data_IF_178835913435
#
_entry.id   IF_178835913435
#
_cell.length_a   1.000
_cell.length_b   1.000
_cell.length_c   1.000
_cell.angle_alpha   90.00
_cell.angle_beta   90.00
_cell.angle_gamma   90.00
#
_symmetry.space_group_name_H-M   'P 1'
#
loop_
_entity.id
_entity.type
_entity.pdbx_description
1 polymer ?
#
# COMPACT_ATOMS: atom_id res chain seq x y z
N UNK A 1 3.63 6.91 -12.57
CA UNK A 1 2.92 6.69 -13.40
C UNK A 1 1.84 5.89 -12.37
N UNK A 2 0.56 5.82 -12.98
CA UNK A 2 -0.52 5.01 -11.87
C UNK A 2 -0.54 3.58 -12.10
N UNK A 3 -0.01 3.04 -13.37
CA UNK A 3 0.27 1.56 -13.13
C UNK A 3 1.51 1.22 -12.92
N UNK A 4 2.90 1.68 -12.82
CA UNK A 4 4.30 1.14 -12.95
C UNK A 4 4.78 1.05 -11.56
N UNK A 5 4.19 2.48 -11.00
CA UNK A 5 4.82 2.93 -9.68
C UNK A 5 3.75 2.25 -8.50
N UNK A 6 2.93 1.28 -8.43
CA UNK A 6 1.85 0.52 -7.53
C UNK A 6 2.76 -0.64 -7.49
N UNK A 7 3.10 -1.36 -8.99
CA UNK A 7 3.55 -2.42 -9.28
C UNK A 7 4.78 -2.47 -7.91
N UNK A 8 5.90 -1.20 -8.31
CA UNK A 8 6.75 -1.43 -8.05
C UNK A 8 6.75 -1.52 -5.98
N UNK A 9 6.38 -1.22 -5.91
CA UNK A 9 5.64 -0.56 -4.40
C UNK A 9 5.37 -1.90 -3.84
N UNK A 10 4.56 -1.94 -4.57
CA UNK A 10 3.92 -3.59 -4.07
C UNK A 10 5.11 -4.62 -4.20
N UNK A 11 5.92 -5.15 -5.23
CA UNK A 11 6.83 -5.65 -4.83
C UNK A 11 8.12 -5.88 -3.92
N UNK A 12 8.57 -4.27 -3.53
CA UNK A 12 9.17 -3.72 -2.72
C UNK A 12 8.62 -4.09 -0.85
N UNK A 13 7.12 -3.48 -0.64
CA UNK A 13 6.77 -3.60 0.27
C UNK A 13 6.27 -4.93 0.99
N UNK A 14 5.23 -5.57 -0.02
CA UNK A 14 4.50 -7.25 0.14
C UNK A 14 5.73 -8.24 -0.63
N UNK A 15 6.09 -7.80 -1.53
CA UNK A 15 7.03 -8.98 -2.06
C UNK A 15 8.45 -9.59 -1.16
N UNK A 16 9.10 -8.47 -1.13
CA UNK A 16 10.22 -8.26 -0.27
C UNK A 16 10.04 -7.91 1.66
N UNK A 17 9.78 -6.91 1.64
CA UNK A 17 9.80 -6.53 3.20
C UNK A 17 8.85 -7.44 3.98
N UNK A 18 7.31 -7.59 3.47
CA UNK A 18 6.89 -8.08 4.51
C UNK A 18 6.83 -9.31 4.59
N UNK A 19 7.18 -9.78 3.59
CA UNK A 19 7.66 -11.42 3.43
C UNK A 19 9.16 -12.03 4.73
N UNK A 20 10.01 -10.78 4.22
CA UNK A 20 11.02 -11.17 4.76
C UNK A 20 10.88 -10.87 6.48
N UNK A 21 9.83 -9.74 6.85
CA UNK A 21 9.65 -9.85 8.19
C UNK A 21 8.75 -10.78 8.95
N UNK A 22 7.51 -11.19 7.96
CA UNK A 22 6.88 -12.65 8.47
C UNK A 22 7.37 -13.61 8.57
N UNK A 23 8.82 -13.69 7.88
CA UNK A 23 9.58 -15.19 7.75
C UNK A 23 10.49 -15.25 9.23
N UNK A 24 10.94 -14.19 9.65
CA UNK A 24 11.72 -13.67 10.80
C UNK A 24 10.95 -14.00 11.91
N UNK A 25 9.70 -12.80 11.86
CA UNK A 25 8.79 -13.12 13.55
C UNK A 25 8.30 -13.79 13.40
N UNK A 26 7.88 -14.34 12.24
CA UNK A 26 6.49 -16.10 12.21
C UNK A 26 5.13 -15.13 12.87
N UNK A 27 5.00 -14.22 12.58
CA UNK A 27 3.51 -13.12 12.81
C UNK A 27 2.96 -12.41 11.35
N UNK A 28 2.02 -13.43 10.73
CA UNK A 28 1.42 -12.06 9.78
C UNK A 28 0.91 -10.90 10.44
N UNK A 29 0.46 -10.83 11.42
CA UNK A 29 -0.25 -9.17 11.87
C UNK A 29 1.23 -7.90 12.07
N UNK A 30 2.10 -8.47 12.45
CA UNK A 30 3.16 -7.76 12.78
C UNK A 30 4.02 -7.34 11.17
N UNK A 31 4.09 -8.59 10.68
CA UNK A 31 4.79 -8.34 9.04
C UNK A 31 3.65 -7.14 8.33
N UNK A 32 2.36 -7.44 8.64
CA UNK A 32 1.39 -6.77 8.04
C UNK A 32 1.83 -5.06 8.76
N UNK A 33 1.70 -4.65 9.69
CA UNK A 33 1.70 -3.77 10.64
C UNK A 33 3.23 -3.04 10.18
N UNK A 34 4.64 -3.57 10.14
CA UNK A 34 5.76 -3.19 10.19
C UNK A 34 5.82 -2.51 8.58
N UNK A 35 5.34 -3.42 7.90
CA UNK A 35 5.48 -2.64 6.47
C UNK A 35 4.54 -1.59 6.41
N UNK A 36 3.32 -1.14 7.09
CA UNK A 36 2.49 -0.29 6.58
C UNK A 36 2.92 0.91 7.29
N UNK A 37 3.65 0.72 8.22
CA UNK A 37 4.27 1.73 8.67
C UNK A 37 5.20 2.80 8.04
N UNK A 38 6.23 1.21 7.37
CA UNK A 38 7.14 1.98 6.67
C UNK A 38 6.62 2.83 5.10
N UNK A 39 5.62 1.64 5.01
CA UNK A 39 5.04 2.46 3.82
C UNK A 39 4.53 4.16 4.18
N UNK A 40 3.60 3.90 5.12
CA UNK A 40 3.36 5.71 5.32
C UNK A 40 4.44 6.35 5.54
N UNK A 41 5.55 6.37 6.35
CA UNK A 41 6.57 6.37 6.62
C UNK A 41 7.34 7.04 5.00
N UNK A 42 7.35 6.21 4.10
CA UNK A 42 7.96 7.04 2.67
C UNK A 42 7.10 7.69 2.01
N UNK A 43 5.79 7.98 2.37
CA UNK A 43 5.17 8.77 2.20
C UNK A 43 5.26 10.46 2.99
N UNK A 44 5.69 10.62 3.59
CA UNK A 44 5.65 11.42 4.33
C UNK A 44 6.47 12.81 3.54
N UNK A 45 5.98 14.16 3.65
CA UNK A 45 5.31 14.66 4.72
C UNK A 45 4.05 14.74 4.32
N UNK A 46 3.36 13.77 3.70
CA UNK A 46 2.09 14.31 3.46
C UNK A 46 1.18 13.64 4.25
N UNK A 47 1.38 14.36 5.46
CA UNK A 47 0.57 13.60 6.95
C UNK A 47 -0.77 13.74 6.23
N UNK A 48 -1.48 14.61 6.14
CA UNK A 48 -2.81 14.33 6.10
C UNK A 48 -3.32 13.60 5.35
N UNK A 49 -2.75 12.82 4.29
CA UNK A 49 -2.95 11.77 3.48
C UNK A 49 -2.67 10.49 4.23
N UNK A 50 -2.13 10.08 5.35
CA UNK A 50 -1.74 8.95 5.96
C UNK A 50 -2.60 8.40 6.97
N UNK A 51 -3.84 8.73 6.99
CA UNK A 51 -4.65 7.56 7.68
C UNK A 51 -5.67 6.91 6.43
N UNK A 52 -5.43 7.51 5.14
CA UNK A 52 -6.09 6.95 4.11
C UNK A 52 -4.97 6.12 3.73
N UNK A 53 -3.75 6.41 3.88
CA UNK A 53 -2.50 5.68 3.05
C UNK A 53 -1.98 4.38 4.16
N UNK A 54 -2.65 4.68 5.28
CA UNK A 54 -2.26 3.52 6.21
C UNK A 54 -3.58 2.67 5.96
N UNK A 55 -4.64 3.06 5.94
CA UNK A 55 -5.78 1.94 5.84
C UNK A 55 -5.47 1.12 4.41
N UNK A 56 -5.16 1.46 3.34
CA UNK A 56 -5.18 1.02 2.16
C UNK A 56 -3.75 -0.12 2.46
N UNK A 57 -2.77 0.37 2.81
CA UNK A 57 -2.10 -0.51 3.21
C UNK A 57 -2.03 -1.64 4.11
N UNK A 58 -2.76 -1.76 5.59
CA UNK A 58 -3.40 -2.81 5.97
C UNK A 58 -4.05 -3.32 5.18
N UNK A 59 -5.14 -3.33 4.16
CA UNK A 59 -5.83 -3.95 3.44
C UNK A 59 -4.89 -4.36 2.38
N UNK A 60 -4.13 -3.70 1.73
CA UNK A 60 -3.14 -5.11 0.39
C UNK A 60 -2.45 -5.59 1.53
N UNK A 61 -1.99 -5.16 2.92
CA UNK A 61 -0.99 -6.53 3.21
C UNK A 61 -1.82 -7.79 3.76
N UNK A 62 -3.26 -7.50 4.23
CA UNK A 62 -3.84 -8.35 4.38
C UNK A 62 -4.09 -9.19 3.45
N UNK A 63 -4.71 -8.80 2.20
CA UNK A 63 -4.82 -9.77 1.22
C UNK A 63 -3.71 -10.55 0.40
N UNK A 64 -2.49 -10.27 1.19
CA UNK A 64 -1.51 -10.22 0.46
C UNK A 64 -1.02 -11.88 1.56
N UNK A 65 -1.07 -11.66 2.90
CA UNK A 65 -1.25 -12.45 3.85
C UNK A 65 -2.12 -13.65 3.17
N UNK A 66 -3.44 -13.56 2.98
CA UNK A 66 -4.66 -14.50 2.78
C UNK A 66 -4.57 -14.84 1.12
N UNK A 67 -4.30 -14.12 0.47
CA UNK A 67 -3.62 -15.29 -1.19
C UNK A 67 -1.84 -15.50 -1.44
N UNK A 68 -1.40 -14.97 -0.55
CA UNK A 68 -0.25 -15.50 -0.74
C UNK A 68 0.46 -14.61 -2.08
N UNK A 69 -0.42 -14.03 -2.87
CA UNK A 69 0.26 -13.69 -4.42
C UNK A 69 -0.20 -12.36 -4.63
N UNK A 70 0.68 -11.12 -5.04
CA UNK A 70 0.62 -9.79 -5.37
C UNK A 70 -0.06 -9.38 -6.14
N UNK A 71 -1.53 -10.30 -6.80
CA UNK A 71 -1.85 -9.66 -7.93
C UNK A 71 -3.05 -8.88 -7.10
N UNK A 72 -4.02 -9.53 -6.00
CA UNK A 72 -4.71 -8.76 -5.40
C UNK A 72 -4.32 -7.52 -4.50
N UNK A 73 -2.97 -7.52 -4.04
CA UNK A 73 -2.80 -5.63 -3.82
C UNK A 73 -2.39 -5.11 -4.98
N UNK A 74 -1.64 -5.77 -5.99
CA UNK A 74 -1.15 -4.65 -6.90
C UNK A 74 -2.41 -4.28 -7.63
N UNK A 75 -3.66 -4.85 -8.14
CA UNK A 75 -5.06 -4.28 -8.14
C UNK A 75 -5.60 -3.77 -7.57
N UNK A 76 -5.67 -3.66 -6.25
CA UNK A 76 -6.14 -2.78 -5.33
C UNK A 76 -5.86 -1.47 -5.39
N UNK A 77 -4.43 -1.62 -5.32
CA UNK A 77 -3.28 -0.28 -5.22
C UNK A 77 -3.72 0.42 -6.51
N UNK A 78 -3.53 -0.33 -7.87
CA UNK A 78 -3.45 0.82 -9.01
C UNK A 78 -5.17 1.17 -9.17
N UNK A 79 -6.31 0.41 -8.75
CA UNK A 79 -7.71 1.25 -8.66
C UNK A 79 -7.75 2.38 -7.72
N UNK A 80 -6.93 1.97 -6.48
CA UNK A 80 -6.72 3.22 -5.51
C UNK A 80 -6.36 4.29 -6.34
N UNK A 81 -5.30 4.21 -6.73
CA UNK A 81 -4.38 5.67 -7.49
C UNK A 81 -5.53 5.72 -8.49
N UNK A 82 -5.49 4.97 -9.31
CA UNK A 82 -6.93 5.71 -10.89
C UNK A 82 -7.82 6.82 -10.09
N UNK A 83 -8.30 5.98 -8.77
CA UNK A 83 -9.93 6.69 -8.18
C UNK A 83 -9.24 8.14 -7.90
N UNK A 84 -8.00 7.81 -7.22
CA UNK A 84 -7.19 9.68 -6.69
C UNK A 84 -7.21 10.60 -7.68
N UNK A 85 -6.69 9.96 -9.20
CA UNK A 85 -6.44 10.69 -10.12
C UNK A 85 -7.93 10.89 -10.25
N UNK A 86 -8.66 10.52 -11.00
CA UNK A 86 -9.70 10.45 -11.90
C UNK A 86 -10.53 11.80 -10.28
N UNK A 87 -10.57 11.29 -9.12
CA UNK A 87 -11.19 12.23 -8.08
C UNK A 87 -10.75 14.20 -8.07
N UNK A 88 -9.07 14.02 -8.47
CA UNK A 88 -8.42 15.45 -8.50
C UNK A 88 -8.48 15.79 -9.66
N UNK A 89 -8.87 15.39 -10.95
CA UNK A 89 -9.17 15.59 -11.94
C UNK A 89 -10.49 15.90 -12.35
N UNK A 90 -11.49 15.53 -11.68
CA UNK A 90 -13.07 16.09 -11.55
C UNK A 90 -13.10 17.39 -10.62
N UNK A 91 -12.28 17.52 -9.07
CA UNK A 91 -12.60 18.23 -7.70
C UNK A 91 -10.79 19.14 -7.88
N UNK A 92 -10.69 20.19 -8.79
CA UNK A 92 -9.43 20.93 -8.86
C UNK A 92 -9.45 21.46 -7.41
N UNK A 93 -10.35 21.43 -6.40
CA UNK A 93 -9.71 21.67 -5.06
C UNK A 93 -9.54 20.88 -4.24
N UNK A 94 -9.56 19.75 -4.41
CA UNK A 94 -9.48 18.81 -3.91
C UNK A 94 -7.62 18.42 -3.99
N UNK A 95 -6.63 18.35 -2.63
CA UNK A 95 -5.67 18.26 -2.72
C UNK A 95 -5.33 17.13 -1.59
N UNK A 96 -4.86 16.17 -2.79
CA UNK A 96 -4.41 15.41 -1.79
C UNK A 96 -2.48 14.93 -1.66
#
# INVERSE_FOLDING_TARGET
AAGLAPVAEELLFRGILQSMVRRYTHSPWFAILAASMLFVLVHAPYWHTMPALLALSLVLGYNYERTGRLLAPIVIHVCFNVINLVAITLSPTASI
#
